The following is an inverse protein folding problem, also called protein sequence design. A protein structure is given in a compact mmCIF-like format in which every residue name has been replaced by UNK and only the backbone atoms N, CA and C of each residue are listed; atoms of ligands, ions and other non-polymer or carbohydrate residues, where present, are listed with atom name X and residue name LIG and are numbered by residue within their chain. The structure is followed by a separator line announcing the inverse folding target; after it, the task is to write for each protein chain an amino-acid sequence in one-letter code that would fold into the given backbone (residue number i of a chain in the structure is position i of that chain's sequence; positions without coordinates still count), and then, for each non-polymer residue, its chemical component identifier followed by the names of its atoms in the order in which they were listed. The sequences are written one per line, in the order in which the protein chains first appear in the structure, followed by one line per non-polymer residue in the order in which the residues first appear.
data_IF_420532233989
#
_entry.id   IF_420532233989
#
_cell.length_a   1.000
_cell.length_b   1.000
_cell.length_c   1.000
_cell.angle_alpha   90.00
_cell.angle_beta   90.00
_cell.angle_gamma   90.00
#
_symmetry.space_group_name_H-M   'P 1'
#
loop_
_entity.id
_entity.type
_entity.pdbx_description
1 polymer ?
#
# COMPACT_ATOMS: atom_id res chain seq x y z
N UNK A 1 -15.87 -4.99 37.52
CA UNK A 1 -15.79 -6.35 35.76
C UNK A 1 -14.54 -5.90 35.35
N UNK A 2 -13.59 -6.81 35.41
CA UNK A 2 -11.98 -6.28 34.37
C UNK A 2 -12.14 -6.53 32.84
N UNK A 3 -11.88 -5.28 32.21
CA UNK A 3 -11.65 -5.12 30.92
C UNK A 3 -10.86 -7.00 30.11
N UNK A 4 -11.65 -7.56 29.39
CA UNK A 4 -10.92 -8.26 28.58
C UNK A 4 -9.84 -7.40 27.70
N UNK A 5 -8.61 -7.67 28.58
CA UNK A 5 -7.19 -6.93 27.85
C UNK A 5 -7.21 -7.50 26.39
N UNK A 6 -7.23 -6.55 25.62
CA UNK A 6 -7.31 -6.73 23.92
C UNK A 6 -5.62 -6.94 23.59
N UNK A 7 -5.17 -8.05 24.21
CA UNK A 7 -4.18 -8.83 24.25
C UNK A 7 -3.84 -10.14 24.19
N UNK A 8 -4.13 -10.97 22.45
CA UNK A 8 -3.49 -11.88 22.01
C UNK A 8 -2.36 -12.62 22.36
N UNK A 9 -2.61 -13.89 22.92
CA UNK A 9 -1.43 -14.45 23.31
C UNK A 9 -1.47 -15.39 22.30
N UNK A 10 0.05 -15.63 22.24
CA UNK A 10 0.62 -16.78 21.30
C UNK A 10 1.77 -17.70 21.82
N UNK A 11 1.71 -18.52 21.12
CA UNK A 11 3.49 -19.71 21.49
C UNK A 11 3.33 -20.19 20.57
N UNK A 12 5.26 -19.67 19.66
CA UNK A 12 5.81 -20.24 19.08
C UNK A 12 7.08 -20.88 19.74
N UNK A 13 7.44 -21.88 19.18
CA UNK A 13 8.73 -22.82 19.72
C UNK A 13 9.34 -22.39 20.96
N UNK A 14 7.77 -22.82 21.99
CA UNK A 14 8.37 -22.75 23.35
C UNK A 14 7.91 -21.58 23.99
N UNK A 15 8.36 -20.20 23.47
CA UNK A 15 8.00 -19.06 23.77
C UNK A 15 6.37 -19.16 23.43
N UNK A 16 6.34 -18.19 24.90
CA UNK A 16 5.11 -17.30 25.70
C UNK A 16 5.07 -15.82 24.95
N UNK A 17 4.02 -15.31 24.23
CA UNK A 17 4.03 -13.88 23.71
C UNK A 17 2.54 -13.51 23.88
N UNK A 18 2.22 -11.85 24.24
CA UNK A 18 1.43 -11.55 24.21
C UNK A 18 1.50 -10.00 23.40
N UNK A 19 0.77 -10.01 22.26
CA UNK A 19 0.69 -8.76 21.33
C UNK A 19 -0.89 -8.04 21.96
N UNK A 20 0.02 -6.60 21.58
CA UNK A 20 -1.79 -5.76 21.90
C UNK A 20 -2.20 -5.99 20.57
N UNK A 21 -3.37 -5.35 20.36
CA UNK A 21 -4.32 -5.65 18.96
C UNK A 21 -3.44 -4.92 18.03
N UNK A 22 -3.01 -3.66 18.02
CA UNK A 22 -2.15 -2.66 17.01
C UNK A 22 -0.92 -3.61 16.81
N UNK A 23 -0.04 -4.37 17.79
CA UNK A 23 0.88 -4.82 17.17
C UNK A 23 0.57 -6.40 16.07
N UNK A 24 -0.43 -6.89 16.70
CA UNK A 24 -0.87 -8.05 15.97
C UNK A 24 -1.43 -7.19 14.54
N UNK A 25 -2.29 -6.14 14.63
CA UNK A 25 -2.44 -5.49 13.04
C UNK A 25 -0.89 -5.57 12.06
N UNK A 26 -0.39 -5.08 12.75
CA UNK A 26 0.86 -4.99 12.13
C UNK A 26 2.00 -6.08 11.66
N UNK A 27 2.13 -7.00 12.87
CA UNK A 27 2.46 -8.30 12.17
C UNK A 27 1.08 -8.81 10.79
N UNK A 28 0.39 -8.89 10.75
CA UNK A 28 -0.85 -9.18 9.48
C UNK A 28 -0.60 -8.67 8.83
N UNK A 29 -0.22 -7.31 8.89
CA UNK A 29 0.33 -6.41 7.35
C UNK A 29 1.45 -6.45 6.64
N UNK A 30 2.63 -6.96 7.84
CA UNK A 30 3.55 -7.69 7.23
C UNK A 30 3.42 -8.68 6.80
N UNK A 31 3.18 -9.90 7.30
CA UNK A 31 2.84 -10.76 6.33
C UNK A 31 2.17 -10.73 5.41
N UNK A 32 1.28 -10.30 5.13
CA UNK A 32 0.53 -9.74 3.92
C UNK A 32 1.54 -9.18 2.83
N UNK A 33 2.21 -8.63 3.24
CA UNK A 33 3.21 -7.70 1.81
C UNK A 33 4.27 -8.79 1.69
N UNK A 34 4.50 -9.33 2.75
CA UNK A 34 6.10 -10.11 2.80
C UNK A 34 5.48 -11.05 1.46
N UNK A 35 4.16 -12.05 1.75
CA UNK A 35 3.41 -12.91 1.20
C UNK A 35 3.57 -12.31 -0.44
N UNK A 36 3.36 -11.44 -0.78
CA UNK A 36 3.24 -11.00 -1.55
C UNK A 36 4.39 -10.85 -2.98
N UNK A 37 5.28 -9.87 -2.01
CA UNK A 37 6.84 -10.27 -2.39
C UNK A 37 7.67 -11.12 -2.84
N UNK A 38 7.25 -12.58 -1.77
CA UNK A 38 8.21 -13.48 -2.48
C UNK A 38 7.36 -14.46 -3.52
N UNK A 39 5.92 -14.20 -3.88
CA UNK A 39 5.79 -14.43 -5.26
C UNK A 39 6.42 -13.31 -6.73
N UNK A 40 6.24 -12.01 -6.15
CA UNK A 40 7.02 -11.29 -7.11
C UNK A 40 8.22 -10.77 -7.61
N UNK A 41 9.34 -11.49 -6.47
CA UNK A 41 10.12 -11.45 -6.16
C UNK A 41 11.32 -12.60 -6.94
N UNK A 42 10.31 -14.27 -6.20
CA UNK A 42 10.95 -15.53 -6.92
C UNK A 42 10.48 -16.24 -8.36
N UNK A 43 9.07 -15.52 -8.59
CA UNK A 43 8.52 -16.32 -9.53
C UNK A 43 8.42 -15.44 -11.34
N UNK A 44 8.77 -16.28 -11.60
CA UNK A 44 9.20 -15.61 -12.86
C UNK A 44 7.75 -14.99 -13.67
N UNK A 45 8.30 -13.59 -14.20
CA UNK A 45 7.29 -12.87 -14.84
C UNK A 45 6.91 -13.24 -16.25
N UNK A 46 5.55 -13.03 -16.43
CA UNK A 46 5.11 -12.99 -17.97
C UNK A 46 4.46 -11.71 -17.80
N UNK A 47 4.16 -11.30 -19.25
CA UNK A 47 3.45 -9.93 -19.74
C UNK A 47 2.67 -10.76 -20.65
N UNK A 48 1.30 -10.68 -20.38
CA UNK A 48 -0.03 -11.29 -20.99
C UNK A 48 -1.53 -10.83 -20.94
N UNK A 49 -2.05 -10.05 -21.98
CA UNK A 49 -2.96 -9.52 -21.98
C UNK A 49 -2.56 -7.98 -21.87
N UNK A 50 -1.82 -7.51 -21.37
CA UNK A 50 -1.29 -6.14 -21.32
C UNK A 50 -1.04 -6.05 -19.54
N UNK A 51 -1.61 -7.52 -18.96
CA UNK A 51 -1.02 -7.42 -17.32
C UNK A 51 -0.18 -8.47 -17.10
N UNK A 52 0.83 -7.82 -15.78
CA UNK A 52 1.91 -8.86 -15.11
C UNK A 52 1.28 -9.60 -14.87
N UNK A 53 1.86 -11.15 -15.42
CA UNK A 53 1.20 -12.15 -14.21
C UNK A 53 2.74 -13.05 -14.01
N UNK A 54 2.97 -14.02 -12.95
CA UNK A 54 3.36 -14.25 -12.26
C UNK A 54 3.75 -16.10 -12.16
N UNK A 55 3.87 -16.67 -12.66
CA UNK A 55 4.45 -18.15 -12.76
C UNK A 55 4.67 -19.04 -11.47
N UNK A 56 3.75 -18.81 -10.55
CA UNK A 56 3.59 -19.75 -9.41
C UNK A 56 3.86 -21.43 -9.12
N UNK A 57 3.95 -22.20 -10.75
CA UNK A 57 4.90 -23.22 -11.22
C UNK A 57 5.65 -23.66 -11.07
N UNK A 58 6.66 -22.29 -10.99
CA UNK A 58 8.30 -22.55 -11.17
C UNK A 58 8.63 -23.92 -11.81
N UNK A 59 8.03 -23.73 -13.65
CA UNK A 59 8.28 -25.39 -14.34
C UNK A 59 9.63 -25.54 -14.60
N UNK A 60 10.40 -24.51 -14.61
CA UNK A 60 11.77 -24.68 -15.29
C UNK A 60 13.49 -24.27 -14.43
N UNK A 61 13.23 -23.70 -13.07
CA UNK A 61 14.19 -22.68 -12.29
C UNK A 61 15.38 -24.18 -12.07
N UNK A 62 16.38 -24.39 -12.54
CA UNK A 62 17.21 -25.38 -11.77
C UNK A 62 18.03 -24.87 -10.47
N UNK A 63 18.77 -25.83 -9.62
CA UNK A 63 19.70 -25.32 -8.73
C UNK A 63 18.90 -25.46 -7.35
N UNK A 64 19.84 -25.21 -6.24
CA UNK A 64 19.75 -25.32 -4.74
C UNK A 64 19.08 -23.95 -4.12
N UNK A 65 19.05 -22.65 -5.04
CA UNK A 65 18.16 -21.63 -4.94
C UNK A 65 17.01 -21.68 -5.87
N UNK A 66 16.48 -22.31 -7.22
CA UNK A 66 15.49 -23.11 -7.30
C UNK A 66 14.60 -23.78 -6.56
N UNK A 67 15.22 -24.67 -5.35
CA UNK A 67 14.43 -25.17 -4.35
C UNK A 67 14.16 -24.34 -3.42
N UNK A 68 14.47 -23.05 -2.79
CA UNK A 68 14.25 -22.44 -1.89
C UNK A 68 13.08 -21.25 -2.51
N UNK A 69 13.38 -20.82 -3.74
CA UNK A 69 12.29 -20.14 -4.45
C UNK A 69 10.78 -20.80 -4.64
N UNK A 70 11.07 -22.05 -4.66
CA UNK A 70 10.01 -22.76 -5.02
C UNK A 70 9.12 -22.97 -3.52
N UNK A 71 10.26 -22.98 -2.41
CA UNK A 71 9.60 -23.33 -1.48
C UNK A 71 8.50 -21.53 -0.62
N UNK A 72 9.35 -20.97 -0.84
CA UNK A 72 8.73 -19.67 -0.45
C UNK A 72 7.82 -18.93 -1.31
N UNK A 73 7.13 -18.91 -2.97
CA UNK A 73 5.98 -19.19 -3.51
C UNK A 73 5.14 -20.20 -2.78
N UNK A 74 5.89 -21.22 -2.80
CA UNK A 74 4.83 -22.86 -2.02
C UNK A 74 4.03 -21.80 -0.35
N UNK A 75 4.76 -21.36 -0.18
CA UNK A 75 4.16 -20.93 1.63
C UNK A 75 3.54 -19.46 1.47
N UNK A 76 3.91 -18.46 0.45
CA UNK A 76 3.36 -17.65 0.06
C UNK A 76 1.91 -17.76 -0.75
N UNK A 77 1.42 -18.72 -1.40
CA UNK A 77 0.26 -19.30 -2.19
C UNK A 77 -0.29 -19.55 -0.93
N UNK A 78 -0.13 -20.62 -0.17
CA UNK A 78 -1.14 -21.36 0.80
C UNK A 78 -1.34 -20.35 2.15
N UNK A 79 -0.70 -19.00 2.59
CA UNK A 79 -0.87 -17.78 3.18
C UNK A 79 -1.61 -16.86 2.53
N UNK A 80 -1.95 -16.97 1.71
CA UNK A 80 -2.70 -15.94 0.80
C UNK A 80 -4.20 -16.54 0.61
N UNK A 81 -4.11 -17.71 0.26
CA UNK A 81 -5.13 -18.97 -0.13
C UNK A 81 -6.07 -19.60 1.15
N UNK A 82 -5.31 -18.86 2.60
CA UNK A 82 -5.63 -18.90 4.33
C UNK A 82 -6.35 -17.87 4.66
N UNK A 83 -5.65 -16.26 4.25
CA UNK A 83 -6.67 -14.95 4.44
C UNK A 83 -7.60 -15.20 3.53
N UNK A 84 -7.44 -15.62 2.36
CA UNK A 84 -8.62 -15.88 1.89
C UNK A 84 -9.09 -13.91 1.13
N UNK A 85 -10.30 -13.44 1.22
CA UNK A 85 -10.37 -11.92 0.90
C UNK A 85 -10.50 -10.63 2.09
N UNK A 86 -9.17 -11.08 3.01
CA UNK A 86 -9.02 -10.29 4.35
C UNK A 86 -7.36 -9.62 3.79
N UNK A 87 -7.45 -9.63 2.22
CA UNK A 87 -6.10 -9.03 2.17
C UNK A 87 -6.14 -8.06 1.67
N UNK A 88 -5.01 -6.85 1.27
CA UNK A 88 -5.22 -5.33 1.30
C UNK A 88 -5.45 -5.12 -0.75
N UNK A 89 -5.20 -6.01 -1.20
CA UNK A 89 -5.06 -6.24 -2.51
C UNK A 89 -5.42 -7.52 -3.29
N UNK A 90 -6.32 -7.54 -4.23
CA UNK A 90 -6.91 -8.66 -4.98
C UNK A 90 -5.77 -10.20 -5.45
N UNK A 91 -5.64 -11.13 -5.47
CA UNK A 91 -5.45 -11.89 -6.29
C UNK A 91 -6.06 -12.50 -7.52
N UNK A 92 -5.66 -12.33 -8.64
CA UNK A 92 -6.77 -12.91 -10.02
C UNK A 92 -5.54 -14.07 -10.55
N UNK A 93 -6.22 -14.97 -11.00
CA UNK A 93 -5.51 -16.27 -11.42
C UNK A 93 -5.88 -15.78 -12.99
N UNK A 94 -4.78 -16.28 -13.83
CA UNK A 94 -5.33 -16.38 -15.42
C UNK A 94 -6.66 -17.85 -15.69
N UNK A 95 -7.33 -17.58 -16.70
CA UNK A 95 -8.44 -18.05 -16.95
C UNK A 95 -8.29 -19.42 -17.50
N UNK A 96 -7.15 -19.80 -18.29
CA UNK A 96 -6.70 -20.79 -18.71
C UNK A 96 -5.55 -21.38 -18.51
N UNK A 97 -4.54 -20.53 -17.51
CA UNK A 97 -3.90 -21.21 -16.84
C UNK A 97 -3.70 -20.75 -15.49
N UNK A 98 -4.53 -21.52 -14.47
CA UNK A 98 -3.97 -21.33 -12.89
C UNK A 98 -3.07 -20.79 -11.90
N UNK A 99 -2.10 -21.25 -12.34
CA UNK A 99 -0.69 -21.31 -12.08
C UNK A 99 -0.41 -19.98 -12.55
N UNK A 100 -1.17 -18.78 -13.38
CA UNK A 100 -0.21 -17.50 -13.43
C UNK A 100 -1.48 -17.30 -12.57
N UNK A 101 -0.48 -15.92 -11.50
CA UNK A 101 -1.11 -15.41 -10.49
C UNK A 101 -0.87 -13.49 -11.00
N UNK A 102 -1.93 -12.81 -10.87
CA UNK A 102 -1.81 -11.27 -11.10
C UNK A 102 -2.42 -10.99 -9.79
N UNK A 103 -1.27 -9.89 -8.69
CA UNK A 103 -2.14 -8.94 -8.32
C UNK A 103 -2.61 -7.46 -8.61
N UNK A 104 -3.61 -7.58 -8.18
CA UNK A 104 -4.36 -6.20 -8.74
C UNK A 104 -4.43 -5.58 -7.44
N UNK A 105 -4.14 -4.16 -7.52
CA UNK A 105 -4.03 -3.35 -6.28
C UNK A 105 -5.77 -2.76 -6.09
N UNK A 106 -6.68 -2.79 -4.85
CA UNK A 106 -7.83 -2.21 -4.78
C UNK A 106 -7.70 -0.67 -5.84
N UNK A 107 -8.59 -0.97 -7.11
CA UNK A 107 -8.92 -0.01 -7.88
C UNK A 107 -9.41 0.71 -7.09
N UNK A 108 -9.20 1.65 -5.92
CA UNK A 108 -10.33 2.37 -5.64
C UNK A 108 -11.55 3.00 -6.40
N UNK A 109 -12.43 1.96 -6.62
CA UNK A 109 -14.29 2.56 -6.61
C UNK A 109 -14.77 2.59 -5.72
N UNK A 110 -13.80 3.26 -4.73
CA UNK A 110 -14.45 4.04 -3.71
C UNK A 110 -13.21 5.16 -3.67
N UNK A 111 -12.93 5.62 -4.95
CA UNK A 111 -12.27 7.27 -4.82
C UNK A 111 -12.83 7.71 -3.51
N UNK A 112 -12.09 8.24 -2.44
CA UNK A 112 -12.72 8.35 -1.13
C UNK A 112 -13.33 9.88 -1.74
N UNK A 113 -14.47 9.81 -0.95
CA UNK A 113 -15.31 10.85 -0.71
C UNK A 113 -15.01 11.27 0.77
N UNK A 114 -14.15 10.50 1.39
CA UNK A 114 -13.68 10.47 2.76
C UNK A 114 -12.13 10.92 3.01
N UNK A 115 -11.60 11.84 2.01
CA UNK A 115 -10.66 13.08 2.27
C UNK A 115 -11.57 13.90 3.03
N UNK A 116 -11.01 14.75 4.08
CA UNK A 116 -11.70 15.66 4.62
C UNK A 116 -12.51 16.86 3.80
N UNK A 117 -13.76 17.08 3.45
CA UNK A 117 -14.57 17.26 2.16
C UNK A 117 -14.45 19.08 2.75
N UNK A 118 -14.18 19.80 2.69
CA UNK A 118 -14.05 20.83 3.22
C UNK A 118 -15.27 22.03 2.68
N UNK A 119 -16.22 21.91 3.48
CA UNK A 119 -17.73 22.80 2.80
C UNK A 119 -16.53 24.57 2.58
N UNK A 120 -17.63 24.37 1.13
CA UNK A 120 -17.08 25.45 0.39
C UNK A 120 -17.56 26.80 1.42
N UNK A 121 -17.09 27.96 1.92
CA UNK A 121 -17.29 29.28 2.12
C UNK A 121 -18.63 29.80 2.01
N UNK A 122 -18.80 29.89 0.64
CA UNK A 122 -19.85 30.41 0.33
C UNK A 122 -21.25 29.69 -0.46
N UNK A 123 -20.85 28.41 -0.06
CA UNK A 123 -22.12 27.60 -0.42
C UNK A 123 -22.40 26.33 0.41
N UNK A 124 -21.29 26.07 0.85
CA UNK A 124 -21.23 25.06 2.26
C UNK A 124 -21.19 23.28 0.91
N UNK A 125 -20.91 23.45 -0.16
CA UNK A 125 -21.11 22.05 -0.56
C UNK A 125 -19.83 21.70 -0.63
N UNK A 126 -19.71 20.68 -0.80
CA UNK A 126 -18.26 19.42 -0.35
C UNK A 126 -17.64 20.03 -1.38
N UNK A 127 -16.00 20.02 -1.22
CA UNK A 127 -15.02 20.86 -2.57
C UNK A 127 -14.24 19.41 -2.73
N UNK A 128 -13.91 19.14 -3.78
CA UNK A 128 -13.17 18.25 -4.90
C UNK A 128 -11.79 18.07 -3.90
N UNK A 129 -11.13 17.31 -4.44
CA UNK A 129 -9.61 16.76 -4.10
C UNK A 129 -8.89 17.67 -3.99
N UNK A 130 -7.64 17.49 -3.08
CA UNK A 130 -6.96 18.81 -2.20
C UNK A 130 -5.77 19.44 -3.45
N UNK A 131 -6.07 18.39 -4.72
CA UNK A 131 -5.28 18.79 -5.76
C UNK A 131 -6.07 19.45 -6.87
N UNK A 132 -7.52 20.10 -6.05
CA UNK A 132 -8.20 21.32 -7.18
C UNK A 132 -9.54 22.28 -6.14
N UNK A 133 -8.62 23.10 -5.85
CA UNK A 133 -8.98 24.37 -4.08
C UNK A 133 -10.59 24.80 -5.50
N UNK A 134 -10.76 24.15 -6.23
CA UNK A 134 -12.12 24.86 -6.76
C UNK A 134 -13.37 24.06 -6.60
N UNK A 135 -14.04 25.18 -6.57
CA UNK A 135 -15.58 24.47 -5.90
C UNK A 135 -16.08 24.35 -6.95
N UNK A 136 -16.33 23.62 -7.13
CA UNK A 136 -17.08 22.69 -8.83
C UNK A 136 -18.79 23.88 -9.14
N UNK A 137 -19.46 23.63 -8.20
CA UNK A 137 -20.72 24.65 -8.50
C UNK A 137 -20.73 25.53 -8.08
N UNK A 138 -20.12 26.65 -7.59
CA UNK A 138 -19.82 28.13 -7.16
C UNK A 138 -18.44 28.50 -8.08
N UNK A 139 -17.47 27.82 -8.95
CA UNK A 139 -16.26 27.69 -9.23
C UNK A 139 -15.44 28.94 -8.55
N UNK A 140 -15.49 29.12 -7.41
CA UNK A 140 -14.91 29.63 -6.31
C UNK A 140 -13.70 28.81 -6.03
N UNK A 141 -12.33 29.37 -5.15
CA UNK A 141 -11.41 28.76 -4.80
C UNK A 141 -11.10 28.67 -3.23
N UNK A 142 -11.87 27.53 -3.01
CA UNK A 142 -12.44 27.02 -1.34
C UNK A 142 -10.46 26.72 -0.80
N UNK A 143 -10.30 28.20 -0.41
CA UNK A 143 -9.29 28.67 0.87
C UNK A 143 -9.50 27.88 2.16
N UNK A 144 -8.99 27.03 1.96
CA UNK A 144 -8.90 26.85 3.63
C UNK A 144 -7.70 27.78 3.95
N UNK A 145 -7.88 28.42 5.53
CA UNK A 145 -6.02 29.05 6.12
C UNK A 145 -4.73 27.99 6.08
N UNK A 146 -5.19 26.19 5.91
CA UNK A 146 -4.24 25.14 5.74
C UNK A 146 -3.69 25.44 4.42
N UNK A 147 -4.22 25.82 3.60
CA UNK A 147 -3.92 25.41 2.24
C UNK A 147 -3.07 26.63 1.66
N UNK A 148 -3.30 28.24 2.62
CA UNK A 148 -2.59 28.80 2.21
C UNK A 148 -1.32 28.86 3.15
N UNK A 149 -1.39 28.17 4.52
CA UNK A 149 -0.08 27.75 5.39
C UNK A 149 0.64 26.48 4.50
N UNK A 150 0.06 25.79 3.80
CA UNK A 150 0.94 24.37 3.20
C UNK A 150 1.69 25.01 1.68
N UNK A 151 1.40 26.32 1.08
CA UNK A 151 1.88 27.08 0.28
C UNK A 151 2.82 27.83 0.73
N UNK A 152 2.43 28.53 1.73
CA UNK A 152 3.87 29.34 2.57
C UNK A 152 4.82 28.31 2.90
N UNK A 153 4.68 26.87 2.99
CA UNK A 153 5.17 26.24 3.92
C UNK A 153 6.02 25.91 2.63
N UNK A 154 5.89 25.28 1.38
CA UNK A 154 6.55 25.67 -0.19
C UNK A 154 7.45 26.24 -0.39
N UNK A 155 6.57 27.47 -0.67
CA UNK A 155 7.78 28.21 -0.65
C UNK A 155 8.72 28.86 0.23
N UNK A 156 8.83 28.09 1.65
CA UNK A 156 9.90 28.27 2.35
C UNK A 156 10.76 27.59 1.62
N UNK A 157 10.50 26.22 1.51
CA UNK A 157 11.30 25.28 1.35
C UNK A 157 11.91 25.03 -0.48
N UNK A 158 11.35 25.89 -0.89
CA UNK A 158 12.05 26.19 -2.32
C UNK A 158 12.83 27.06 -2.22
N UNK A 159 12.69 28.10 -1.31
CA UNK A 159 13.90 28.90 -0.44
C UNK A 159 15.08 28.55 -0.02
N UNK A 160 14.78 27.29 1.03
CA UNK A 160 16.27 27.19 1.70
C UNK A 160 17.44 25.93 0.65
N UNK A 161 16.07 25.47 -0.26
CA UNK A 161 16.76 24.74 -1.56
C UNK A 161 17.58 25.58 -2.45
N UNK A 162 16.94 27.04 -3.05
CA UNK A 162 17.95 27.74 -3.14
C UNK A 162 19.00 28.61 -2.64
N UNK A 163 19.62 28.56 -1.44
CA UNK A 163 20.51 29.11 -0.66
C UNK A 163 21.04 28.34 -0.29
N UNK A 164 20.84 26.35 -0.59
CA UNK A 164 21.33 25.55 -0.06
C UNK A 164 22.54 25.23 -1.60
N UNK A 165 21.50 25.72 -3.02
CA UNK A 165 22.61 25.54 -3.90
C UNK A 165 23.52 26.91 -4.33
N UNK A 166 23.29 27.57 -3.64
CA UNK A 166 23.94 29.29 -3.49
C UNK A 166 25.01 28.96 -2.67
N UNK A 167 24.76 28.28 -1.51
CA UNK A 167 26.11 27.83 -0.50
C UNK A 167 27.26 27.00 -1.37
N UNK A 168 26.54 25.88 -2.40
CA UNK A 168 27.25 25.03 -2.81
C UNK A 168 28.21 25.75 -3.91
N UNK A 169 27.59 26.38 -4.51
CA UNK A 169 28.22 27.32 -5.24
C UNK A 169 29.58 28.54 -5.31
N UNK A 170 28.65 28.39 -4.18
CA UNK A 170 30.59 30.16 -3.49
C UNK A 170 31.60 28.96 -2.75
N UNK A 171 31.45 27.58 -2.49
CA UNK A 171 32.02 26.88 -2.07
C UNK A 171 33.30 25.71 -3.08
N UNK A 172 32.72 25.93 -4.40
CA UNK A 172 33.52 25.25 -4.78
C UNK A 172 34.64 26.34 -6.13
#
# INVERSE_FOLDING_TARGET
MPKIRDTCTFRFDGVRGALNAGTLALAVAIADQAARADVEIHAPAVELDGLRFFDATCGNTQGEDATAARYAIRQAVRYIEARGDALPWRLKRHISQPGLLHFEEPTDVEVATSGPRHACVNCDMPTGTPSSPMCGPCAQQAVTEMAAALAAAHQRLDLIHQVQKAICEVQS
#
